data_IF_061750176804
#
_entry.id   IF_061750176804
#
_cell.length_a   1.000
_cell.length_b   1.000
_cell.length_c   1.000
_cell.angle_alpha   90.00
_cell.angle_beta   90.00
_cell.angle_gamma   90.00
#
_symmetry.space_group_name_H-M   'P 1'
#
loop_
_entity.id
_entity.type
_entity.pdbx_description
1 polymer ?
#
# COMPACT_ATOMS: atom_id res chain seq x y z
N UNK A 1 3.48 -1.23 33.58
CA UNK A 1 4.48 -0.58 33.28
C UNK A 1 4.40 -1.11 31.68
N UNK A 2 3.36 0.50 31.28
CA UNK A 2 3.22 0.31 29.62
C UNK A 2 4.41 0.64 29.32
N UNK A 3 4.96 -0.27 28.46
CA UNK A 3 5.99 0.16 27.44
C UNK A 3 5.85 1.01 26.52
N UNK A 4 6.99 2.14 25.88
CA UNK A 4 6.90 2.93 25.60
C UNK A 4 6.62 2.70 24.27
N UNK A 5 5.62 2.95 23.87
CA UNK A 5 5.01 3.09 22.35
C UNK A 5 5.37 3.77 21.96
N UNK A 6 6.03 3.81 20.11
CA UNK A 6 6.31 5.12 19.85
C UNK A 6 4.69 5.23 18.51
N UNK A 7 4.53 6.03 18.40
CA UNK A 7 3.48 6.35 17.62
C UNK A 7 4.00 7.22 16.73
N UNK A 8 3.56 6.74 14.85
CA UNK A 8 3.96 7.52 14.09
C UNK A 8 2.84 7.86 12.89
N UNK A 9 2.59 9.39 12.51
CA UNK A 9 1.16 9.84 11.58
C UNK A 9 1.94 9.31 10.38
N UNK A 10 0.83 8.86 9.67
CA UNK A 10 1.10 8.61 8.33
C UNK A 10 0.12 9.80 7.28
N UNK A 11 0.68 10.52 6.52
CA UNK A 11 -0.14 10.87 5.70
C UNK A 11 -0.03 10.82 4.08
N UNK A 12 -0.11 11.81 3.20
CA UNK A 12 -0.57 10.92 1.93
C UNK A 12 0.70 11.10 1.02
N UNK A 13 1.19 10.49 0.35
CA UNK A 13 2.39 10.18 -0.44
C UNK A 13 2.21 10.99 -2.23
N UNK A 14 2.00 11.87 -2.05
CA UNK A 14 2.29 12.96 -3.43
C UNK A 14 2.86 12.61 -4.60
N UNK A 15 4.37 12.24 -4.31
CA UNK A 15 4.99 12.23 -4.72
C UNK A 15 5.36 10.71 -5.49
N UNK A 16 4.86 9.42 -4.42
CA UNK A 16 4.61 8.12 -5.00
C UNK A 16 3.49 8.06 -5.63
N UNK A 17 2.40 8.26 -5.72
CA UNK A 17 0.89 9.14 -6.41
C UNK A 17 1.35 9.28 -7.63
N UNK A 18 1.88 10.15 -8.13
CA UNK A 18 2.70 10.97 -9.49
C UNK A 18 3.09 9.55 -10.18
N UNK A 19 4.47 9.51 -9.38
CA UNK A 19 4.89 7.81 -9.83
C UNK A 19 3.74 6.38 -10.53
N UNK A 20 2.93 6.13 -9.63
CA UNK A 20 2.02 5.73 -9.72
C UNK A 20 1.51 5.92 -10.82
N UNK A 21 0.71 7.38 -10.81
CA UNK A 21 -0.16 7.70 -12.48
C UNK A 21 0.26 7.79 -13.42
N UNK A 22 1.72 8.36 -13.55
CA UNK A 22 2.43 8.44 -14.37
C UNK A 22 2.58 6.59 -14.98
N UNK A 23 3.05 5.62 -14.66
CA UNK A 23 2.87 4.75 -15.45
C UNK A 23 1.66 3.67 -15.37
N UNK A 24 0.80 3.53 -14.67
CA UNK A 24 -0.86 3.02 -15.14
C UNK A 24 -1.79 3.68 -16.51
N UNK A 25 -1.74 5.29 -16.24
CA UNK A 25 -2.65 6.20 -17.07
C UNK A 25 -1.84 5.59 -18.80
N UNK A 26 -1.01 5.45 -19.12
CA UNK A 26 -0.39 5.06 -20.38
C UNK A 26 -0.45 3.54 -20.67
N UNK A 27 -0.41 2.94 -19.81
CA UNK A 27 -0.79 1.40 -19.78
C UNK A 27 -1.95 1.15 -19.90
N UNK A 28 -2.91 1.99 -19.27
CA UNK A 28 -4.26 1.56 -19.27
C UNK A 28 -5.05 2.58 -20.42
N UNK A 29 -4.61 3.38 -20.77
CA UNK A 29 -4.89 3.93 -22.36
C UNK A 29 -4.25 2.71 -23.40
N UNK A 30 -3.04 2.36 -23.25
CA UNK A 30 -2.82 1.75 -24.48
C UNK A 30 -3.43 0.17 -24.35
N UNK A 31 -3.45 -0.27 -23.51
CA UNK A 31 -4.65 -1.60 -23.30
C UNK A 31 -6.32 -0.97 -24.02
N UNK A 32 -6.93 0.26 -23.35
CA UNK A 32 -7.86 0.38 -23.52
C UNK A 32 -7.75 0.56 -25.07
N UNK A 33 -7.00 1.25 -25.73
CA UNK A 33 -7.06 1.83 -27.20
C UNK A 33 -6.91 0.44 -28.12
N UNK A 34 -5.66 -0.30 -28.21
CA UNK A 34 -5.71 -1.44 -28.40
C UNK A 34 -6.45 -2.15 -28.65
N UNK A 35 -7.43 -2.57 -27.92
CA UNK A 35 -8.35 -3.03 -27.40
C UNK A 35 -9.52 -2.41 -28.31
N UNK A 36 -9.64 -1.55 -28.13
CA UNK A 36 -10.66 -0.89 -29.30
C UNK A 36 -10.74 -0.60 -30.91
N UNK A 37 -9.18 -0.76 -31.24
CA UNK A 37 -8.72 -0.81 -32.44
C UNK A 37 -9.19 -2.39 -32.96
N UNK A 38 -9.01 -3.45 -31.89
CA UNK A 38 -9.02 -4.65 -32.38
C UNK A 38 -10.77 -5.12 -32.56
N UNK A 39 -11.46 -4.07 -31.85
CA UNK A 39 -13.01 -4.79 -31.70
C UNK A 39 -13.36 -4.18 -33.21
N UNK A 40 -13.10 -3.18 -33.76
CA UNK A 40 -13.01 -2.74 -35.18
C UNK A 40 -12.76 -3.44 -35.99
N UNK A 41 -11.42 -4.46 -36.02
CA UNK A 41 -10.84 -5.00 -36.88
C UNK A 41 -11.56 -6.58 -37.29
N UNK A 42 -12.43 -7.14 -36.07
CA UNK A 42 -13.23 -7.80 -36.15
C UNK A 42 -12.80 -9.03 -34.90
N UNK A 43 -11.22 -8.91 -34.36
CA UNK A 43 -11.00 -10.15 -33.80
C UNK A 43 -11.20 -9.82 -32.12
N UNK A 44 -12.70 -9.95 -32.05
CA UNK A 44 -13.32 -9.39 -30.69
C UNK A 44 -12.79 -10.32 -29.58
N UNK A 45 -11.85 -11.55 -29.67
CA UNK A 45 -11.40 -12.40 -28.59
C UNK A 45 -9.99 -11.38 -28.19
N UNK A 46 -9.28 -10.82 -28.66
CA UNK A 46 -7.94 -10.28 -28.36
C UNK A 46 -8.68 -9.06 -27.62
N UNK A 47 -9.77 -8.27 -28.59
CA UNK A 47 -10.18 -6.87 -27.85
C UNK A 47 -10.93 -6.97 -26.66
N UNK A 48 -11.84 -8.63 -26.33
CA UNK A 48 -12.22 -8.59 -24.80
C UNK A 48 -10.93 -8.92 -23.84
N UNK A 49 -9.61 -9.30 -24.23
CA UNK A 49 -8.68 -9.99 -23.86
C UNK A 49 -8.23 -8.86 -23.12
N UNK A 50 -7.53 -7.64 -23.85
CA UNK A 50 -7.67 -6.56 -24.34
C UNK A 50 -8.19 -5.40 -22.89
N UNK A 51 -9.79 -5.57 -23.31
CA UNK A 51 -10.26 -4.80 -22.64
C UNK A 51 -9.90 -5.02 -21.18
N UNK A 52 -10.31 -6.49 -20.81
CA UNK A 52 -10.43 -6.68 -19.62
C UNK A 52 -8.96 -6.99 -18.91
N UNK A 53 -8.22 -6.95 -19.10
CA UNK A 53 -6.81 -6.45 -18.91
C UNK A 53 -6.41 -4.80 -18.69
N UNK A 54 -7.22 -4.40 -19.39
CA UNK A 54 -7.06 -2.31 -19.12
C UNK A 54 -7.83 -2.09 -18.08
N UNK A 55 -9.18 -3.02 -17.58
CA UNK A 55 -9.83 -2.89 -16.55
C UNK A 55 -9.48 -3.36 -15.16
N UNK A 56 -8.54 -4.42 -15.02
CA UNK A 56 -7.70 -4.81 -14.39
C UNK A 56 -6.90 -4.21 -13.42
N UNK A 57 -5.97 -3.43 -14.36
CA UNK A 57 -4.74 -3.00 -14.33
C UNK A 57 -5.61 -1.44 -13.71
N UNK A 58 -6.55 -0.99 -14.58
CA UNK A 58 -7.20 0.33 -13.63
C UNK A 58 -7.62 -0.05 -12.12
N UNK A 59 -8.25 -1.10 -11.98
CA UNK A 59 -8.89 -1.25 -10.61
C UNK A 59 -7.49 -1.34 -9.59
N UNK A 60 -6.16 -2.54 -10.03
CA UNK A 60 -5.42 -2.23 -8.83
C UNK A 60 -4.18 -1.06 -9.30
N UNK A 61 -3.95 -0.27 -9.94
CA UNK A 61 -3.63 1.05 -10.35
C UNK A 61 -4.38 2.04 -9.36
N UNK A 62 -5.79 1.94 -9.28
CA UNK A 62 -6.79 2.95 -8.31
C UNK A 62 -6.97 3.04 -6.90
N UNK A 63 -6.72 1.35 -6.66
CA UNK A 63 -6.58 0.96 -5.39
C UNK A 63 -5.18 1.03 -4.83
N UNK A 64 -3.91 0.77 -5.21
CA UNK A 64 -3.10 1.56 -5.25
C UNK A 64 -2.87 2.71 -4.76
N UNK A 65 -3.32 3.87 -6.02
CA UNK A 65 -2.85 5.42 -5.63
C UNK A 65 -4.00 5.66 -4.76
N UNK A 66 -5.48 5.37 -4.58
CA UNK A 66 -5.90 5.56 -3.39
C UNK A 66 -5.51 5.35 -1.98
N UNK A 67 -4.77 4.18 -1.77
CA UNK A 67 -3.67 3.59 -0.55
C UNK A 67 -2.83 4.34 -0.27
N UNK A 68 -1.75 4.88 -1.20
CA UNK A 68 -0.78 6.09 -1.08
C UNK A 68 -1.79 7.25 -0.05
N UNK A 69 -2.74 8.06 -1.01
CA UNK A 69 -3.40 8.98 -0.79
C UNK A 69 -3.96 9.23 0.80
N UNK A 70 -3.87 8.11 1.29
CA UNK A 70 -4.67 7.38 2.44
C UNK A 70 -6.71 7.80 1.90
N UNK A 71 -7.22 7.38 1.33
CA UNK A 71 -8.41 7.62 0.91
C UNK A 71 -9.16 6.66 1.18
N UNK A 72 -8.91 5.16 0.80
CA UNK A 72 -9.56 4.19 1.09
C UNK A 72 -9.81 4.12 3.24
N UNK A 73 -10.77 3.71 3.22
CA UNK A 73 -11.31 3.75 4.79
C UNK A 73 -10.60 2.57 5.63
N UNK A 74 -10.11 1.50 4.51
CA UNK A 74 -8.69 1.02 5.38
C UNK A 74 -7.05 0.94 5.83
N UNK A 75 -7.25 2.30 5.34
CA UNK A 75 -5.25 3.00 4.93
C UNK A 75 -5.27 3.27 6.15
N UNK A 76 -3.70 2.79 6.43
CA UNK A 76 -3.90 3.11 7.94
C UNK A 76 -3.29 4.56 8.02
N UNK A 77 -3.59 5.34 9.27
CA UNK A 77 -3.31 6.69 9.41
C UNK A 77 -2.71 7.25 10.61
N UNK A 78 -2.03 5.84 11.35
CA UNK A 78 -1.08 5.84 12.74
C UNK A 78 -0.83 4.48 12.93
N UNK A 79 0.69 4.34 13.05
CA UNK A 79 1.53 2.97 13.28
C UNK A 79 2.04 3.76 14.77
N UNK A 80 1.38 2.74 16.06
CA UNK A 80 2.25 2.32 16.91
C UNK A 80 2.68 0.72 17.34
N UNK A 81 4.22 1.11 17.47
CA UNK A 81 5.20 0.67 17.58
C UNK A 81 5.37 0.26 19.24
N UNK A 82 5.62 -1.11 19.25
CA UNK A 82 5.72 -1.46 20.47
C UNK A 82 6.53 -2.77 20.39
N UNK A 83 7.45 -3.38 21.34
CA UNK A 83 8.14 -4.46 21.94
C UNK A 83 7.36 -6.00 21.18
N UNK A 84 6.56 -5.83 21.30
CA UNK A 84 5.58 -7.38 21.37
C UNK A 84 4.46 -6.84 20.17
N UNK A 85 3.88 -6.01 19.78
CA UNK A 85 2.55 -5.73 19.45
C UNK A 85 2.94 -4.33 18.21
N UNK A 86 2.16 -3.87 17.09
CA UNK A 86 1.80 -3.37 16.43
C UNK A 86 0.28 -3.28 16.35
N UNK A 87 -0.05 -1.87 16.53
CA UNK A 87 -1.14 -1.28 16.28
C UNK A 87 -1.30 -0.18 14.97
N UNK A 88 -2.50 -0.16 14.19
CA UNK A 88 -2.58 0.39 13.07
C UNK A 88 -4.08 1.23 13.41
N UNK A 89 -3.77 2.35 13.42
CA UNK A 89 -5.69 3.22 13.53
C UNK A 89 -5.36 3.49 11.56
N UNK A 90 -7.03 2.92 11.33
CA UNK A 90 -7.45 2.90 9.97
C UNK A 90 -8.02 4.22 9.86
N UNK A 91 -8.44 4.85 8.68
CA UNK A 91 -8.84 6.24 8.15
C UNK A 91 -10.49 6.54 9.04
N UNK A 92 -11.29 4.74 9.01
CA UNK A 92 -12.01 5.00 9.14
C UNK A 92 -12.58 4.69 11.02
N UNK A 93 -11.06 5.16 11.57
CA UNK A 93 -11.00 5.37 13.27
C UNK A 93 -10.72 3.69 14.12
N UNK A 94 -10.73 2.10 12.52
CA UNK A 94 -11.31 1.15 13.58
C UNK A 94 -9.24 1.01 13.61
N UNK A 95 -8.98 0.15 14.86
CA UNK A 95 -7.41 -0.36 14.88
C UNK A 95 -7.41 -1.67 14.71
N UNK A 96 -6.58 -1.93 13.70
CA UNK A 96 -5.87 -3.36 13.75
C UNK A 96 -4.77 -3.38 14.57
N UNK A 97 -4.90 -4.36 15.72
CA UNK A 97 -3.74 -4.99 16.19
C UNK A 97 -2.93 -5.95 15.75
N UNK A 98 -1.76 -6.25 15.07
CA UNK A 98 -0.98 -7.58 14.89
C UNK A 98 -0.56 -7.81 15.91
N UNK A 99 -0.74 -9.14 16.53
CA UNK A 99 -0.15 -9.81 17.29
C UNK A 99 0.92 -11.05 17.48
N UNK A 100 0.97 -11.83 16.65
CA UNK A 100 1.46 -12.95 16.27
C UNK A 100 2.13 -13.13 14.85
N UNK A 101 2.73 -13.57 14.22
CA UNK A 101 3.95 -13.58 13.08
C UNK A 101 4.18 -12.28 12.39
N UNK A 102 4.22 -11.58 13.36
CA UNK A 102 4.93 -10.51 12.71
C UNK A 102 6.25 -10.50 12.09
N UNK A 103 5.75 -10.02 10.80
CA UNK A 103 7.61 -9.87 10.10
C UNK A 103 7.60 -8.56 9.51
N UNK A 104 8.84 -8.26 9.48
CA UNK A 104 9.06 -6.57 8.79
C UNK A 104 9.86 -7.18 7.91
N UNK A 105 9.58 -6.82 6.26
CA UNK A 105 9.96 -6.45 5.45
C UNK A 105 10.68 -5.41 5.16
N UNK A 106 11.88 -5.25 4.70
CA UNK A 106 12.76 -4.02 4.06
C UNK A 106 12.85 -4.16 2.22
N UNK A 107 12.58 -2.90 2.41
CA UNK A 107 12.70 -2.97 0.51
C UNK A 107 14.24 -2.79 0.55
N UNK A 108 14.52 -3.47 -0.91
CA UNK A 108 15.85 -3.10 -0.93
C UNK A 108 16.73 -1.76 -1.14
N UNK A 109 15.72 -1.11 -1.92
CA UNK A 109 16.09 -0.06 -2.56
C UNK A 109 15.83 1.14 -1.21
N UNK A 110 15.22 0.88 0.15
CA UNK A 110 14.78 1.26 1.24
C UNK A 110 13.86 3.03 0.81
N UNK A 111 12.94 2.47 -0.02
CA UNK A 111 11.74 3.64 -0.38
C UNK A 111 10.87 2.81 0.33
N UNK A 112 10.40 1.91 1.08
CA UNK A 112 9.62 1.30 1.04
C UNK A 112 9.92 -0.02 2.08
N UNK A 113 8.99 -0.27 3.38
CA UNK A 113 8.61 -1.27 3.98
C UNK A 113 7.54 -2.08 4.17
N UNK A 114 7.76 -3.79 4.14
CA UNK A 114 6.03 -4.20 4.30
C UNK A 114 6.09 -4.99 5.85
N UNK A 115 4.91 -4.73 6.37
CA UNK A 115 4.91 -5.34 7.51
C UNK A 115 3.74 -6.43 6.99
N UNK A 116 3.83 -7.73 8.00
CA UNK A 116 2.97 -8.91 8.06
C UNK A 116 2.67 -9.62 9.37
N UNK A 117 1.47 -9.45 9.65
CA UNK A 117 1.24 -10.34 10.61
C UNK A 117 -0.28 -11.10 11.26
N UNK A 118 -0.38 -11.41 11.84
CA UNK A 118 -1.82 -11.88 11.98
C UNK A 118 -2.58 -11.00 13.10
N UNK A 119 -3.47 -10.71 12.79
CA UNK A 119 -4.68 -9.86 13.94
C UNK A 119 -5.12 -10.29 14.78
N UNK A 120 -5.93 -9.84 15.95
CA UNK A 120 -6.61 -10.91 17.14
C UNK A 120 -8.13 -11.56 16.56
N UNK A 121 -8.41 -11.74 15.65
CA UNK A 121 -9.35 -12.12 14.82
C UNK A 121 -8.70 -13.36 13.96
N UNK A 122 -7.76 -13.76 14.18
CA UNK A 122 -7.10 -14.60 13.28
C UNK A 122 -5.94 -14.56 11.54
N UNK A 123 -7.09 -12.98 11.60
CA UNK A 123 -6.85 -12.99 10.25
C UNK A 123 -5.30 -12.40 9.36
N UNK A 124 -4.93 -12.93 8.75
CA UNK A 124 -3.49 -12.75 8.34
C UNK A 124 -3.38 -11.19 7.37
N UNK A 125 -2.92 -9.93 7.99
CA UNK A 125 -3.10 -8.80 7.57
C UNK A 125 -1.53 -8.18 6.85
N UNK A 126 -1.47 -7.46 5.82
CA UNK A 126 -0.69 -7.03 5.21
C UNK A 126 -0.41 -5.39 4.88
N UNK A 127 0.59 -4.83 5.13
CA UNK A 127 0.32 -3.31 5.03
C UNK A 127 1.74 -3.35 4.27
N UNK A 128 1.76 -2.09 3.20
CA UNK A 128 3.28 -1.62 2.51
C UNK A 128 2.83 -0.35 3.15
N UNK A 129 3.99 0.10 3.74
CA UNK A 129 4.30 1.59 3.68
C UNK A 129 5.60 2.35 2.93
N UNK A 130 5.39 3.52 1.95
CA UNK A 130 6.25 4.05 1.92
C UNK A 130 6.93 5.50 2.55
N UNK A 131 8.24 5.49 2.05
CA UNK A 131 8.87 6.91 3.03
C UNK A 131 8.27 8.18 2.57
N UNK A 132 7.67 8.36 1.40
CA UNK A 132 6.63 9.39 1.40
C UNK A 132 5.65 9.52 2.10
N UNK A 133 5.09 8.03 2.60
CA UNK A 133 3.75 8.56 3.91
C UNK A 133 4.15 9.61 5.16
N UNK A 134 5.31 9.41 5.27
CA UNK A 134 6.15 9.90 6.93
C UNK A 134 6.41 11.50 6.32
N UNK A 135 6.30 12.18 7.94
CA UNK A 135 6.03 13.63 8.19
C UNK A 135 7.97 13.93 7.65
N UNK A 136 8.88 13.01 7.71
CA UNK A 136 10.44 13.86 7.01
C UNK A 136 10.84 12.12 7.58
N UNK A 137 12.17 12.32 6.47
CA UNK A 137 12.86 11.34 6.54
C UNK A 137 13.61 10.79 8.04
N UNK A 138 13.78 11.32 9.02
CA UNK A 138 13.97 10.90 10.12
C UNK A 138 12.77 10.35 10.80
N UNK A 139 11.72 10.36 11.07
CA UNK A 139 10.40 9.89 11.10
C UNK A 139 10.80 8.21 10.49
N UNK A 140 10.78 8.53 9.09
CA UNK A 140 11.02 7.28 8.90
C UNK A 140 11.91 6.09 8.88
N UNK A 141 13.26 6.71 9.12
CA UNK A 141 14.10 6.40 9.66
C UNK A 141 14.13 5.30 11.28
N UNK A 142 13.47 6.24 11.91
CA UNK A 142 12.89 5.96 12.90
C UNK A 142 12.08 4.90 13.52
N UNK A 143 11.18 4.97 12.72
CA UNK A 143 10.24 3.55 12.54
C UNK A 143 11.23 2.38 11.76
N UNK A 144 12.10 2.70 10.85
CA UNK A 144 12.59 1.56 10.06
C UNK A 144 13.32 0.60 11.83
N UNK A 145 14.28 1.62 12.44
CA UNK A 145 14.94 1.04 13.39
C UNK A 145 13.93 0.34 14.07
N UNK A 146 13.08 0.88 14.99
CA UNK A 146 12.11 0.14 15.82
C UNK A 146 11.93 -1.38 15.16
N UNK A 147 11.21 -1.32 13.67
CA UNK A 147 11.10 -2.36 13.36
C UNK A 147 11.66 -3.48 12.88
N UNK A 148 13.42 -3.10 13.15
CA UNK A 148 14.44 -4.11 12.76
C UNK A 148 14.33 -5.30 13.95
N UNK A 149 13.62 -5.16 15.02
CA UNK A 149 13.80 -6.26 16.07
C UNK A 149 12.82 -7.51 15.35
N UNK A 150 11.97 -6.91 14.32
CA UNK A 150 11.03 -7.81 13.72
C UNK A 150 11.49 -8.65 12.49
N UNK A 151 12.51 -8.32 12.19
CA UNK A 151 13.14 -8.50 10.83
C UNK A 151 13.38 -10.23 10.71
#
# INVERSE_FOLDING_TARGET
MMSKSESFLLGRDRRGVLWDVLMYVPTVGGLAGVSAMFWYDGNKGLAYLLFFLACFFLYQGAHRVLQRLVLLPSSPVTLDVSKRRLVLTQRNGESVELVKDLRYFSDYAGKSFALSGMDMLGSKRQYVFHKGQFADEAAYKKVTASLSSFA
#
